data_IF_789272900159
#
_entry.id   IF_789272900159
#
_cell.length_a   1.000
_cell.length_b   1.000
_cell.length_c   1.000
_cell.angle_alpha   90.00
_cell.angle_beta   90.00
_cell.angle_gamma   90.00
#
_symmetry.space_group_name_H-M   'P 1'
#
loop_
_entity.id
_entity.type
_entity.pdbx_description
1 polymer ?
#
# COMPACT_ATOMS: atom_id res chain seq x y z
N UNK A 1 15.70 8.58 -2.11
CA UNK A 1 14.85 7.94 -3.04
C UNK A 1 14.14 6.69 -3.10
N UNK A 2 13.16 5.93 -3.07
CA UNK A 2 12.49 4.41 -2.78
C UNK A 2 12.11 4.06 -4.12
N UNK A 3 12.54 2.84 -4.27
CA UNK A 3 12.04 2.10 -5.65
C UNK A 3 11.60 0.19 -5.08
N UNK A 4 10.48 0.22 -5.66
CA UNK A 4 9.69 -0.82 -5.25
C UNK A 4 9.72 -1.65 -6.74
N UNK A 5 9.98 -2.82 -6.53
CA UNK A 5 10.07 -3.78 -7.18
C UNK A 5 9.23 -5.16 -6.78
N UNK A 6 7.99 -5.42 -7.60
CA UNK A 6 7.68 -6.55 -7.12
C UNK A 6 8.17 -7.26 -7.94
N UNK A 7 8.95 -8.74 -7.45
CA UNK A 7 9.35 -10.46 -7.89
C UNK A 7 8.43 -11.12 -7.97
N UNK A 8 8.02 -11.09 -9.51
CA UNK A 8 7.22 -12.58 -9.86
C UNK A 8 7.86 -13.72 -9.55
N UNK A 9 6.41 -14.46 -8.56
CA UNK A 9 6.94 -16.20 -7.94
C UNK A 9 7.38 -17.25 -9.25
N UNK A 10 6.67 -17.09 -10.46
CA UNK A 10 6.60 -18.09 -11.16
C UNK A 10 7.16 -17.37 -12.71
N UNK A 11 7.50 -16.12 -12.90
CA UNK A 11 8.60 -15.61 -14.25
C UNK A 11 9.60 -15.10 -13.76
N UNK A 12 10.55 -14.96 -14.60
CA UNK A 12 11.74 -13.88 -14.22
C UNK A 12 11.50 -12.97 -14.96
N UNK A 13 10.49 -11.68 -14.05
CA UNK A 13 10.00 -10.76 -13.90
C UNK A 13 10.44 -9.88 -12.78
N UNK A 14 10.23 -8.43 -12.63
CA UNK A 14 10.02 -7.69 -11.63
C UNK A 14 9.30 -6.47 -12.31
N UNK A 15 8.21 -6.32 -11.48
CA UNK A 15 7.71 -5.15 -11.98
C UNK A 15 7.48 -3.51 -11.10
N UNK A 16 7.64 -2.63 -11.85
CA UNK A 16 8.40 -1.24 -11.42
C UNK A 16 7.36 -0.30 -11.60
N UNK A 17 5.76 -1.14 -11.27
CA UNK A 17 5.02 0.09 -12.08
C UNK A 17 4.17 0.88 -10.71
N UNK A 18 4.49 -0.15 -9.33
CA UNK A 18 3.48 0.08 -8.16
C UNK A 18 4.36 0.88 -6.76
N UNK A 19 3.92 0.67 -6.09
CA UNK A 19 4.09 1.43 -4.77
C UNK A 19 4.19 -0.18 -3.57
N UNK A 20 4.82 -0.36 -2.61
CA UNK A 20 4.25 -0.97 -1.49
C UNK A 20 4.03 0.12 -0.26
N UNK A 21 2.59 -0.09 -0.08
CA UNK A 21 2.55 0.42 1.23
C UNK A 21 3.13 -0.33 2.95
N UNK A 22 2.94 -0.96 2.94
CA UNK A 22 3.44 -1.35 4.10
C UNK A 22 5.15 -1.69 4.06
N UNK A 23 5.59 -1.73 3.11
CA UNK A 23 7.26 -1.57 2.99
C UNK A 23 7.69 0.01 3.69
N UNK A 24 6.46 0.99 2.60
CA UNK A 24 7.16 2.46 3.35
C UNK A 24 7.32 2.62 4.42
N UNK A 25 6.55 1.91 5.35
CA UNK A 25 6.95 2.27 6.82
C UNK A 25 8.60 1.96 7.04
N UNK A 26 9.28 1.09 6.43
CA UNK A 26 10.71 0.40 6.99
C UNK A 26 11.55 1.50 5.90
N UNK A 27 11.86 1.75 4.83
CA UNK A 27 11.90 2.86 4.50
C UNK A 27 12.81 4.16 5.04
N UNK A 28 12.24 4.51 6.25
CA UNK A 28 12.40 5.37 6.80
C UNK A 28 13.33 5.68 7.80
N UNK A 29 13.34 4.35 8.42
CA UNK A 29 14.21 3.54 9.64
C UNK A 29 15.29 3.61 9.04
N UNK A 30 15.25 2.65 7.70
CA UNK A 30 16.46 1.95 6.67
C UNK A 30 17.43 3.39 6.24
N UNK A 31 16.49 4.46 5.75
CA UNK A 31 17.23 5.32 5.01
C UNK A 31 18.43 6.62 6.50
N UNK A 32 17.61 6.58 7.84
CA UNK A 32 18.42 6.93 8.95
C UNK A 32 19.83 5.87 9.48
N UNK A 33 19.58 4.91 9.40
CA UNK A 33 20.54 3.63 9.90
C UNK A 33 21.57 3.53 8.63
N UNK A 34 21.22 4.02 7.99
CA UNK A 34 22.23 3.76 6.40
C UNK A 34 22.78 5.04 5.63
N UNK A 35 22.41 5.99 6.71
CA UNK A 35 23.12 7.78 6.35
C UNK A 35 22.54 8.36 5.42
N UNK A 36 20.98 8.43 5.18
CA UNK A 36 20.87 8.63 3.49
C UNK A 36 20.16 10.01 4.40
N UNK A 37 19.70 10.02 5.39
CA UNK A 37 18.61 11.35 6.17
C UNK A 37 20.11 12.31 6.52
N UNK A 38 20.17 13.71 6.09
CA UNK A 38 21.18 14.61 6.78
C UNK A 38 20.47 14.58 8.24
N UNK A 39 21.85 14.41 8.66
CA UNK A 39 22.21 14.08 10.16
C UNK A 39 21.81 15.35 11.31
N UNK A 40 21.19 16.48 10.12
CA UNK A 40 20.78 17.62 11.20
C UNK A 40 19.07 17.62 11.05
N UNK A 41 18.44 16.45 10.36
CA UNK A 41 17.12 16.11 10.56
C UNK A 41 16.51 15.14 11.54
N UNK A 42 17.64 14.27 12.08
CA UNK A 42 17.86 13.40 12.52
C UNK A 42 18.12 13.21 14.33
N UNK A 43 16.77 13.60 15.17
CA UNK A 43 17.27 13.91 16.58
C UNK A 43 18.06 12.75 17.06
N UNK A 44 18.65 13.51 18.10
CA UNK A 44 18.74 12.02 19.49
C UNK A 44 17.92 11.27 20.00
N UNK A 45 16.80 11.77 20.50
CA UNK A 45 15.90 11.61 20.67
C UNK A 45 14.34 12.09 20.36
N UNK A 46 13.01 11.54 20.00
CA UNK A 46 11.98 12.01 19.44
C UNK A 46 11.58 11.23 18.74
N UNK A 47 11.25 12.20 17.23
CA UNK A 47 10.76 11.83 15.91
C UNK A 47 11.53 12.48 15.07
N UNK A 48 12.50 11.47 14.02
CA UNK A 48 12.42 12.02 12.82
C UNK A 48 11.80 12.22 12.13
N UNK A 49 11.57 13.05 10.84
CA UNK A 49 10.44 12.85 10.38
C UNK A 49 11.47 13.07 8.98
N UNK A 50 11.26 11.45 7.86
CA UNK A 50 11.89 11.15 6.87
C UNK A 50 10.99 11.80 5.24
N UNK A 51 11.35 12.54 4.15
CA UNK A 51 10.49 12.32 3.31
C UNK A 51 10.89 11.56 2.42
N UNK A 52 10.54 11.01 1.82
CA UNK A 52 10.85 9.44 0.83
C UNK A 52 9.68 10.33 -0.12
N UNK A 53 10.71 10.03 -1.29
CA UNK A 53 10.52 10.35 -2.63
C UNK A 53 10.35 9.20 -3.12
N UNK A 54 8.79 8.85 -3.51
CA UNK A 54 8.41 7.09 -4.32
C UNK A 54 8.52 7.28 -5.52
N UNK A 55 9.85 6.91 -6.20
CA UNK A 55 10.09 7.05 -8.00
C UNK A 55 9.22 6.46 -8.64
N UNK A 56 8.35 4.82 -8.59
CA UNK A 56 7.98 4.59 -8.75
C UNK A 56 6.49 5.26 -9.63
N UNK A 57 5.34 6.13 -8.40
CA UNK A 57 4.81 5.99 -8.82
C UNK A 57 4.80 8.17 -8.72
N UNK A 58 6.15 8.79 -8.29
CA UNK A 58 6.62 9.96 -8.33
C UNK A 58 5.64 10.27 -7.15
N UNK A 59 5.51 10.21 -5.97
CA UNK A 59 4.65 10.89 -4.79
C UNK A 59 5.20 11.07 -3.38
N UNK A 60 4.94 11.67 -2.87
CA UNK A 60 5.88 12.27 -1.37
C UNK A 60 4.67 11.57 -0.17
N UNK A 61 5.95 10.38 0.37
CA UNK A 61 5.79 10.11 1.65
C UNK A 61 6.33 10.29 2.74
N UNK A 62 5.45 10.48 3.83
CA UNK A 62 6.45 11.06 5.29
C UNK A 62 6.29 10.05 6.21
N UNK A 63 7.36 9.09 6.75
CA UNK A 63 7.43 8.88 7.72
C UNK A 63 8.23 9.58 8.96
N UNK A 64 7.50 9.29 9.90
CA UNK A 64 7.76 9.28 11.66
C UNK A 64 8.47 8.73 12.29
N UNK A 65 9.91 8.43 11.72
CA UNK A 65 10.57 7.63 12.74
C UNK A 65 10.93 7.50 13.69
N UNK A 66 10.40 7.05 14.85
CA UNK A 66 10.84 6.92 16.53
C UNK A 66 12.37 6.87 16.62
N UNK A 67 13.12 7.64 17.38
CA UNK A 67 14.53 7.64 17.88
C UNK A 67 14.47 7.87 19.40
N UNK A 68 15.97 6.68 19.61
CA UNK A 68 16.15 6.49 21.12
C UNK A 68 17.70 6.58 20.42
N UNK A 69 18.48 7.11 21.46
CA UNK A 69 19.76 7.38 21.81
C UNK A 69 20.61 7.74 20.82
N UNK A 70 20.11 8.16 19.75
CA UNK A 70 20.77 8.33 18.21
C UNK A 70 20.44 7.18 16.86
N UNK A 71 19.95 6.52 17.59
CA UNK A 71 19.14 5.37 16.51
C UNK A 71 18.14 5.56 16.57
N UNK A 72 17.30 4.15 15.84
CA UNK A 72 15.67 3.84 15.15
C UNK A 72 15.50 3.32 16.39
N UNK A 73 14.13 3.28 17.06
CA UNK A 73 13.72 2.96 18.09
C UNK A 73 12.67 2.08 17.46
N UNK A 74 13.28 0.58 16.69
CA UNK A 74 12.14 -0.26 16.46
C UNK A 74 11.50 -1.43 17.53
N UNK A 75 11.39 -1.35 18.67
CA UNK A 75 10.94 -2.16 19.16
C UNK A 75 9.86 -1.13 20.68
N UNK A 76 8.92 -2.00 20.52
CA UNK A 76 7.50 -0.99 21.33
C UNK A 76 6.59 -1.99 21.53
N UNK A 77 5.50 -1.10 21.56
CA UNK A 77 3.86 -1.79 22.10
C UNK A 77 2.82 -1.57 21.68
N UNK A 78 3.29 -1.09 20.08
CA UNK A 78 2.12 -0.95 18.82
C UNK A 78 2.14 -2.25 18.49
N UNK A 79 0.98 -2.79 18.32
CA UNK A 79 0.29 -4.18 18.01
C UNK A 79 -0.07 -3.64 16.37
N UNK A 80 0.01 -3.96 15.30
CA UNK A 80 -1.18 -4.09 13.99
C UNK A 80 -1.11 -5.67 12.82
N UNK A 81 -2.51 -5.91 12.82
CA UNK A 81 -3.04 -6.81 12.56
C UNK A 81 -2.28 -7.65 11.39
N UNK A 82 -2.52 -8.89 11.71
CA UNK A 82 -0.92 -9.15 10.65
C UNK A 82 0.34 -9.49 11.52
N UNK A 83 0.63 -8.66 12.09
CA UNK A 83 2.40 -8.94 12.67
C UNK A 83 2.12 -9.35 13.74
N UNK A 84 2.38 -10.75 13.96
CA UNK A 84 3.21 -11.43 15.37
C UNK A 84 3.32 -10.81 16.31
N UNK A 85 4.30 -9.97 16.76
CA UNK A 85 4.96 -9.01 17.53
C UNK A 85 5.06 -7.52 17.79
N UNK A 86 4.74 -6.93 18.80
CA UNK A 86 4.52 -5.58 18.93
C UNK A 86 5.80 -4.58 18.37
N UNK A 87 5.78 -3.53 18.06
CA UNK A 87 7.04 -2.69 17.13
C UNK A 87 6.61 -0.95 17.97
N UNK A 88 7.62 -0.61 17.48
CA UNK A 88 7.49 0.92 17.52
C UNK A 88 6.42 1.57 16.76
N UNK A 89 5.41 2.04 16.85
CA UNK A 89 4.61 2.93 16.16
C UNK A 89 5.50 3.95 14.63
N UNK A 90 5.09 3.71 13.44
CA UNK A 90 5.99 4.52 12.38
C UNK A 90 4.41 5.12 11.62
N UNK A 91 3.72 6.04 12.01
CA UNK A 91 3.06 6.79 11.41
C UNK A 91 3.11 7.50 9.73
N UNK A 92 2.76 6.74 8.79
CA UNK A 92 3.13 7.12 7.33
C UNK A 92 1.89 7.72 6.66
N UNK A 93 2.40 9.25 6.28
CA UNK A 93 0.99 9.98 5.44
C UNK A 93 1.67 9.77 3.81
N UNK A 94 0.72 9.70 3.18
CA UNK A 94 0.96 9.40 1.38
C UNK A 94 0.10 10.61 1.38
N UNK A 95 1.19 11.60 1.03
CA UNK A 95 0.81 12.86 0.20
C UNK A 95 0.52 12.89 -1.33
N UNK A 96 -0.82 13.86 -1.40
CA UNK A 96 -1.36 13.64 -2.89
C UNK A 96 -1.44 12.56 -3.54
N UNK A 97 -2.01 11.68 -3.01
CA UNK A 97 -2.03 9.85 -3.41
C UNK A 97 -2.37 9.64 -4.90
N UNK A 98 -3.61 10.78 -5.34
CA UNK A 98 -3.95 10.74 -6.62
C UNK A 98 -3.56 10.77 -7.22
N UNK A 99 -3.32 9.98 -8.54
CA UNK A 99 -1.72 9.82 -9.95
C UNK A 99 -2.37 11.18 -10.64
N UNK A 100 -1.06 11.93 -10.86
CA UNK A 100 -1.02 12.67 -11.80
C UNK A 100 -2.24 14.02 -11.63
N UNK A 101 -2.28 14.52 -13.12
CA UNK A 101 -3.62 15.07 -13.12
C UNK A 101 -4.97 14.60 -13.87
N UNK A 102 -4.77 13.17 -13.28
CA UNK A 102 -5.93 12.60 -13.19
C UNK A 102 -7.01 12.27 -12.42
N UNK A 103 -8.23 12.24 -13.20
CA UNK A 103 -9.82 12.54 -12.43
C UNK A 103 -9.19 11.05 -11.10
N UNK A 104 -9.72 11.80 -9.69
CA UNK A 104 -9.55 10.48 -8.70
C UNK A 104 -10.62 9.23 -8.80
N UNK A 105 -11.37 9.84 -9.93
CA UNK A 105 -12.65 9.01 -10.68
C UNK A 105 -12.54 8.66 -11.78
N UNK A 106 -11.86 7.90 -12.60
CA UNK A 106 -10.99 7.93 -13.94
C UNK A 106 -12.30 8.27 -14.83
N UNK A 107 -13.30 7.45 -14.81
CA UNK A 107 -14.45 7.58 -15.26
C UNK A 107 -15.62 8.86 -15.10
N UNK A 108 -15.19 9.60 -14.27
CA UNK A 108 -15.92 10.64 -13.60
C UNK A 108 -17.03 10.66 -12.59
N UNK A 109 -17.63 9.07 -12.45
CA UNK A 109 -18.89 8.55 -12.06
C UNK A 109 -18.09 8.04 -10.45
N UNK A 110 -18.56 8.28 -9.22
CA UNK A 110 -17.89 7.61 -7.88
C UNK A 110 -18.38 6.30 -8.20
N UNK A 111 -19.54 6.09 -9.10
CA UNK A 111 -20.30 4.32 -9.31
C UNK A 111 -20.49 4.84 -10.56
N UNK A 112 -20.08 3.09 -11.49
CA UNK A 112 -20.58 2.83 -12.97
C UNK A 112 -20.94 1.25 -12.61
N UNK A 113 -21.53 1.32 -13.66
CA UNK A 113 -22.02 -0.13 -14.52
C UNK A 113 -21.18 -1.27 -15.06
N UNK A 114 -19.98 -1.49 -14.61
CA UNK A 114 -18.94 -2.47 -15.09
C UNK A 114 -20.17 -3.63 -15.34
N UNK A 115 -20.09 -3.56 -16.83
CA UNK A 115 -20.05 -4.92 -17.98
C UNK A 115 -19.05 -5.96 -17.59
N UNK A 116 -19.46 -7.26 -16.75
CA UNK A 116 -18.26 -8.52 -17.30
C UNK A 116 -18.47 -9.55 -17.70
N UNK A 117 -18.26 -10.00 -18.88
CA UNK A 117 -18.41 -11.03 -19.56
C UNK A 117 -18.79 -12.20 -18.50
N UNK A 118 -19.70 -12.68 -19.02
CA UNK A 118 -19.74 -14.49 -17.71
C UNK A 118 -20.36 -14.28 -16.65
N UNK A 119 -20.10 -12.94 -15.58
CA UNK A 119 -20.78 -12.27 -14.41
C UNK A 119 -21.87 -11.99 -14.63
N UNK A 120 -21.81 -10.87 -15.64
CA UNK A 120 -23.35 -9.86 -15.14
C UNK A 120 -22.42 -8.36 -15.34
N UNK A 121 -23.52 -7.31 -14.54
CA UNK A 121 -23.32 -6.23 -14.54
C UNK A 121 -23.34 -5.68 -13.04
N UNK A 122 -22.22 -5.06 -12.76
CA UNK A 122 -21.61 -5.01 -11.45
C UNK A 122 -21.71 -3.32 -11.19
N UNK A 123 -22.18 -3.03 -10.29
CA UNK A 123 -21.75 -1.35 -9.38
C UNK A 123 -20.74 -1.54 -8.95
N UNK A 124 -19.90 -1.02 -9.41
CA UNK A 124 -18.25 -0.34 -9.37
C UNK A 124 -18.13 0.90 -8.74
N UNK A 125 -16.67 1.35 -7.97
CA UNK A 125 -16.16 2.33 -7.84
C UNK A 125 -14.88 2.09 -8.29
N UNK A 126 -14.37 2.51 -9.49
CA UNK A 126 -13.20 2.74 -10.00
C UNK A 126 -12.32 4.13 -9.73
N UNK A 127 -11.55 4.03 -8.48
CA UNK A 127 -10.33 4.74 -8.25
C UNK A 127 -9.16 4.75 -8.48
N UNK A 128 -8.75 5.80 -8.45
CA UNK A 128 -7.24 6.06 -8.81
C UNK A 128 -6.53 7.14 -6.98
N UNK A 129 -6.66 6.55 -6.36
CA UNK A 129 -5.99 6.85 -4.73
C UNK A 129 -4.96 5.79 -4.41
N UNK A 130 -3.69 6.13 -4.39
CA UNK A 130 -2.45 5.26 -4.02
C UNK A 130 -2.06 4.71 -4.71
N UNK A 131 -3.68 3.18 -5.52
CA UNK A 131 -3.20 2.74 -6.39
C UNK A 131 -4.52 2.16 -7.48
N UNK A 132 -4.91 2.34 -8.38
CA UNK A 132 -5.75 1.82 -9.04
C UNK A 132 -6.75 0.90 -8.53
N UNK A 133 -7.93 1.08 -8.06
CA UNK A 133 -8.55 0.03 -7.58
C UNK A 133 -10.10 0.28 -7.93
N UNK A 134 -10.43 -1.27 -7.95
CA UNK A 134 -11.82 -1.28 -8.47
C UNK A 134 -12.67 -2.06 -7.06
N UNK A 135 -13.68 -1.51 -6.46
CA UNK A 135 -14.64 -1.57 -5.61
C UNK A 135 -15.68 -2.25 -6.39
N UNK A 136 -15.73 -3.29 -5.67
CA UNK A 136 -17.53 -4.21 -6.04
C UNK A 136 -18.09 -4.75 -4.90
N UNK A 137 -19.55 -4.59 -4.45
CA UNK A 137 -20.24 -5.01 -3.68
C UNK A 137 -20.03 -6.80 -3.33
N UNK A 138 -19.89 -7.10 -2.30
CA UNK A 138 -18.96 -8.38 -1.89
C UNK A 138 -21.07 -9.72 -2.26
N UNK A 139 -22.33 -8.74 -2.25
CA UNK A 139 -23.21 -9.17 -2.22
C UNK A 139 -23.66 -9.50 -3.64
N UNK A 140 -23.01 -8.90 -4.05
CA UNK A 140 -23.05 -9.24 -5.74
C UNK A 140 -22.15 -10.19 -6.60
N UNK A 141 -21.46 -10.51 -5.76
CA UNK A 141 -20.38 -11.90 -5.94
C UNK A 141 -21.39 -13.60 -5.58
N UNK A 142 -22.44 -12.90 -4.82
CA UNK A 142 -22.54 -13.78 -3.53
C UNK A 142 -22.02 -14.07 -1.98
N UNK A 143 -20.76 -13.64 -1.80
CA UNK A 143 -19.71 -12.83 -0.91
C UNK A 143 -20.71 -11.94 0.71
N UNK A 144 -20.10 -12.07 1.54
CA UNK A 144 -20.50 -11.46 2.75
C UNK A 144 -19.53 -10.31 3.12
N UNK A 145 -18.38 -10.48 2.60
CA UNK A 145 -17.07 -9.61 2.76
C UNK A 145 -16.02 -9.83 3.68
N UNK A 146 -16.58 -11.05 4.41
CA UNK A 146 -15.91 -11.83 5.95
C UNK A 146 -15.44 -13.06 5.61
N UNK A 147 -15.50 -13.74 4.63
CA UNK A 147 -14.83 -14.78 3.82
C UNK A 147 -13.09 -14.26 4.57
N UNK A 148 -12.74 -15.92 5.14
CA UNK A 148 -11.61 -16.18 5.66
C UNK A 148 -10.62 -16.05 3.69
N UNK A 149 -9.22 -16.29 3.96
CA UNK A 149 -8.27 -16.63 2.86
C UNK A 149 -9.03 -18.32 2.20
N UNK A 150 -8.83 -19.28 2.90
CA UNK A 150 -9.12 -20.79 2.68
C UNK A 150 -10.51 -20.57 1.51
N UNK A 151 -11.42 -19.79 2.28
CA UNK A 151 -13.04 -19.91 1.56
C UNK A 151 -12.73 -18.93 0.08
N UNK A 152 -12.00 -18.13 -0.47
CA UNK A 152 -11.72 -17.92 -1.95
C UNK A 152 -10.50 -18.23 -2.52
N UNK A 153 -8.91 -18.44 -2.13
CA UNK A 153 -8.07 -19.14 -2.58
C UNK A 153 -8.19 -20.64 -2.89
N UNK A 154 -8.71 -21.19 -2.10
CA UNK A 154 -9.35 -22.58 -2.37
C UNK A 154 -9.96 -23.01 -4.01
N UNK A 155 -10.66 -22.09 -4.40
CA UNK A 155 -12.12 -22.39 -5.27
C UNK A 155 -11.42 -21.35 -6.65
N UNK A 156 -10.46 -22.05 -7.27
CA UNK A 156 -9.96 -21.68 -9.02
C UNK A 156 -11.25 -21.40 -9.69
N UNK A 157 -12.41 -21.40 -9.06
CA UNK A 157 -13.22 -20.48 -10.12
C UNK A 157 -13.39 -18.81 -9.75
N UNK A 158 -13.49 -19.03 -8.25
CA UNK A 158 -13.96 -17.64 -7.73
C UNK A 158 -12.48 -16.82 -7.89
N UNK A 159 -10.99 -17.70 -8.08
CA UNK A 159 -10.12 -16.89 -8.44
C UNK A 159 -9.77 -16.31 -10.28
N UNK A 160 -10.50 -17.17 -10.72
CA UNK A 160 -10.42 -16.98 -12.39
C UNK A 160 -11.77 -15.76 -12.69
N UNK A 161 -13.06 -15.96 -12.02
CA UNK A 161 -13.83 -14.39 -11.74
C UNK A 161 -13.45 -13.31 -11.59
N UNK A 162 -12.00 -13.23 -10.63
CA UNK A 162 -11.93 -12.00 -10.08
C UNK A 162 -10.97 -11.49 -10.72
N UNK A 163 -10.43 -12.29 -11.83
CA UNK A 163 -9.09 -11.70 -12.69
C UNK A 163 -9.90 -11.30 -14.15
N UNK A 164 -10.91 -11.99 -14.34
CA UNK A 164 -11.88 -11.79 -15.31
C UNK A 164 -12.39 -9.98 -15.46
#
# INVERSE_FOLDING_TARGET
DYLFGQVSIDKPFVDWSGNCGNLSAAVGPYAIANGLVDPAKVPRNGIAEVRIWQANIQKTIVAQVPMAEGEVQETGDFELDGVTFPAAEIPVAFIDPADGEGAIFPTGNVVDDLEVPGVGVLKATLINAGIPTVFVNAEALGYTGCELQEAINGDAKALEMFET
#
